data_IF_016119036488
#
_entry.id   IF_016119036488
#
_cell.length_a   1.000
_cell.length_b   1.000
_cell.length_c   1.000
_cell.angle_alpha   90.00
_cell.angle_beta   90.00
_cell.angle_gamma   90.00
#
_symmetry.space_group_name_H-M   'P 1'
#
loop_
_entity.id
_entity.type
_entity.pdbx_description
1 polymer ?
#
# COMPACT_ATOMS: atom_id res chain seq x y z
N UNK A 1 -22.26 21.18 21.36
CA UNK A 1 -21.50 21.35 20.24
C UNK A 1 -20.98 20.23 19.56
N UNK A 2 -21.57 19.50 19.35
CA UNK A 2 -21.29 17.93 18.80
C UNK A 2 -21.51 17.47 17.46
N UNK A 3 -22.41 18.04 16.54
CA UNK A 3 -23.04 17.90 16.00
C UNK A 3 -22.49 18.06 14.56
N UNK A 4 -21.61 18.62 14.60
CA UNK A 4 -20.57 19.40 13.19
C UNK A 4 -19.62 18.46 12.84
N UNK A 5 -19.19 17.87 14.07
CA UNK A 5 -18.21 16.96 13.95
C UNK A 5 -18.29 15.60 13.65
N UNK A 6 -19.77 15.46 13.91
CA UNK A 6 -20.49 13.98 13.50
C UNK A 6 -21.13 14.31 11.94
N UNK A 7 -21.28 15.36 11.10
CA UNK A 7 -21.70 15.71 10.13
C UNK A 7 -20.67 15.89 8.98
N UNK A 8 -19.38 16.30 9.64
CA UNK A 8 -18.15 16.42 8.86
C UNK A 8 -17.69 14.32 8.69
N UNK A 9 -18.11 13.93 9.59
CA UNK A 9 -17.60 12.68 9.57
C UNK A 9 -18.46 11.64 8.06
N UNK A 10 -19.99 12.34 8.37
CA UNK A 10 -20.78 11.83 7.40
C UNK A 10 -20.36 11.88 5.86
N UNK A 11 -19.68 13.25 5.59
CA UNK A 11 -19.73 13.87 4.50
C UNK A 11 -18.49 13.27 3.40
N UNK A 12 -17.45 12.26 4.47
CA UNK A 12 -16.59 12.17 3.76
C UNK A 12 -16.56 10.49 3.75
N UNK A 13 -17.88 10.28 3.70
CA UNK A 13 -18.39 8.59 3.02
C UNK A 13 -17.92 8.19 1.44
N UNK A 14 -16.87 8.86 1.49
CA UNK A 14 -15.77 7.75 -0.11
C UNK A 14 -16.25 6.20 0.54
N UNK A 15 -16.04 5.45 -0.34
CA UNK A 15 -16.30 3.98 0.28
C UNK A 15 -15.35 3.35 1.24
N UNK A 16 -15.60 3.67 2.57
CA UNK A 16 -14.72 3.09 3.96
C UNK A 16 -14.76 1.47 3.32
N UNK A 17 -13.25 1.52 3.50
CA UNK A 17 -12.67 -0.31 2.85
C UNK A 17 -13.05 -0.98 4.39
N UNK A 18 -13.61 -1.80 4.21
CA UNK A 18 -14.21 -2.78 5.26
C UNK A 18 -12.87 -3.91 5.94
N UNK A 19 -12.67 -4.33 4.64
CA UNK A 19 -11.56 -5.81 4.66
C UNK A 19 -10.76 -6.05 3.95
N UNK A 20 -10.04 -6.71 4.39
CA UNK A 20 -8.30 -6.90 3.40
C UNK A 20 -9.01 -7.70 1.86
N UNK A 21 -9.42 -8.77 2.51
CA UNK A 21 -10.81 -9.39 1.19
C UNK A 21 -10.92 -8.71 0.16
N UNK A 22 -11.75 -7.63 0.44
CA UNK A 22 -12.35 -6.41 -0.72
C UNK A 22 -11.13 -5.85 -1.46
N UNK A 23 -9.89 -5.41 -0.78
CA UNK A 23 -8.79 -4.75 -0.91
C UNK A 23 -7.61 -5.97 -1.67
N UNK A 24 -7.97 -7.26 -1.38
CA UNK A 24 -7.17 -8.05 -2.50
C UNK A 24 -7.85 -8.78 -3.65
N UNK A 25 -9.32 -8.22 -3.74
CA UNK A 25 -10.05 -8.31 -5.17
C UNK A 25 -9.75 -6.93 -5.82
N UNK A 26 -9.39 -6.35 -5.51
CA UNK A 26 -9.00 -4.96 -6.18
C UNK A 26 -7.25 -5.10 -7.28
N UNK A 27 -6.54 -6.05 -6.03
CA UNK A 27 -5.29 -6.11 -6.28
C UNK A 27 -5.38 -7.07 -7.61
N UNK A 28 -4.53 -7.01 -8.81
CA UNK A 28 -4.36 -7.81 -10.07
C UNK A 28 -2.93 -8.79 -10.17
N UNK A 29 -2.30 -8.12 -8.99
CA UNK A 29 -0.74 -8.82 -9.00
C UNK A 29 -0.69 -8.65 -7.47
N UNK A 30 -0.39 -9.83 -6.84
CA UNK A 30 0.08 -10.41 -5.52
C UNK A 30 -1.28 -10.25 -4.40
N UNK A 31 -0.89 -9.58 -3.10
CA UNK A 31 -2.03 -9.40 -1.98
C UNK A 31 -1.40 -8.29 -1.12
N UNK A 32 -2.45 -7.92 -0.46
CA UNK A 32 -2.26 -6.47 0.45
C UNK A 32 -1.46 -6.40 1.50
N UNK A 33 -0.99 -8.50 2.02
CA UNK A 33 -0.56 -8.24 3.56
C UNK A 33 -1.16 -7.86 4.56
N UNK A 34 -1.88 -6.82 4.34
CA UNK A 34 -2.63 -6.28 5.23
C UNK A 34 -3.90 -7.47 6.14
N UNK A 35 -3.69 -6.85 7.66
CA UNK A 35 -4.91 -7.99 8.65
C UNK A 35 -6.15 -6.51 7.84
N UNK A 36 -7.16 -7.37 8.78
CA UNK A 36 -8.74 -6.50 8.29
C UNK A 36 -8.50 -5.18 9.26
N UNK A 37 -8.28 -4.95 10.37
CA UNK A 37 -8.28 -4.14 11.32
C UNK A 37 -6.82 -3.28 10.56
N UNK A 38 -5.86 -3.40 10.18
CA UNK A 38 -5.41 -2.44 9.70
C UNK A 38 -5.77 -1.79 8.28
N UNK A 39 -6.43 -2.62 7.62
CA UNK A 39 -6.73 -1.09 6.29
C UNK A 39 -7.90 -0.32 7.11
N UNK A 40 -8.43 -0.78 7.61
CA UNK A 40 -9.82 -0.10 8.18
C UNK A 40 -9.26 1.45 9.02
N UNK A 41 -8.21 0.75 9.95
CA UNK A 41 -7.39 1.78 10.53
C UNK A 41 -6.83 3.09 9.69
N UNK A 42 -5.77 2.24 8.69
CA UNK A 42 -5.97 2.99 7.37
C UNK A 42 -6.42 4.02 7.11
N UNK A 43 -7.18 3.27 6.22
CA UNK A 43 -8.17 4.15 5.56
C UNK A 43 -9.12 5.53 6.09
N UNK A 44 -9.43 5.43 7.58
CA UNK A 44 -9.64 6.67 8.42
C UNK A 44 -8.52 7.37 8.39
N UNK A 45 -7.32 7.02 8.78
CA UNK A 45 -5.94 7.89 8.90
C UNK A 45 -5.67 8.65 7.73
N UNK A 46 -5.93 8.05 6.50
CA UNK A 46 -5.41 8.69 5.77
C UNK A 46 -6.36 9.47 4.94
N UNK A 47 -8.04 9.13 4.98
CA UNK A 47 -8.93 9.86 4.53
C UNK A 47 -8.98 11.21 5.11
N UNK A 48 -8.34 11.43 5.83
CA UNK A 48 -7.76 12.86 7.01
C UNK A 48 -6.49 13.47 6.47
N UNK A 49 -6.21 12.90 5.72
CA UNK A 49 -4.65 13.86 5.03
C UNK A 49 -4.77 13.98 3.81
N UNK A 50 -3.77 14.88 3.08
CA UNK A 50 -3.96 15.07 2.08
C UNK A 50 -2.41 14.26 1.08
N UNK A 51 -1.43 13.96 1.88
CA UNK A 51 -0.61 12.88 1.38
C UNK A 51 -0.58 12.03 2.38
N UNK A 52 0.26 10.54 1.87
CA UNK A 52 0.04 9.31 2.62
C UNK A 52 1.81 9.14 2.07
N UNK A 53 2.49 8.59 2.94
CA UNK A 53 4.17 8.54 2.72
C UNK A 53 3.79 7.10 3.44
N UNK A 54 4.79 5.75 2.59
CA UNK A 54 5.33 4.33 3.20
C UNK A 54 6.44 3.92 2.70
N UNK A 55 6.85 3.11 3.47
CA UNK A 55 8.53 2.75 3.53
C UNK A 55 7.70 0.94 3.32
N UNK A 56 8.67 -0.08 2.49
CA UNK A 56 8.18 -1.04 1.95
C UNK A 56 6.73 -1.33 1.69
N UNK A 57 6.70 -1.45 0.68
CA UNK A 57 5.27 -0.94 -0.59
C UNK A 57 5.05 -2.42 -0.55
N UNK A 58 5.35 -3.32 -0.48
CA UNK A 58 5.17 -5.26 -1.50
C UNK A 58 4.33 -4.30 -2.75
N UNK A 59 3.25 -5.48 -3.24
CA UNK A 59 2.53 -5.43 -3.35
C UNK A 59 1.46 -4.05 -3.79
N UNK A 60 1.82 -3.05 -2.74
CA UNK A 60 1.19 -1.70 -2.74
C UNK A 60 -0.52 -1.57 -2.22
N UNK A 61 -0.86 -2.95 -1.07
CA UNK A 61 -2.32 -3.07 -0.78
C UNK A 61 -2.73 -1.96 0.50
N UNK A 62 -1.52 -1.12 1.60
CA UNK A 62 -1.66 -0.06 1.90
C UNK A 62 -1.65 1.36 1.31
N UNK A 63 -0.41 1.58 0.38
CA UNK A 63 -1.25 2.24 -1.08
C UNK A 63 -2.46 2.84 -1.50
N UNK A 64 -2.90 1.54 -1.72
CA UNK A 64 -3.90 1.14 -2.51
C UNK A 64 -5.29 1.79 -1.38
N UNK A 65 -5.65 1.42 -0.32
CA UNK A 65 -6.25 1.54 0.97
C UNK A 65 -6.27 3.54 1.17
N UNK A 66 -5.03 3.91 1.00
CA UNK A 66 -4.65 5.53 1.48
C UNK A 66 -5.29 6.38 -0.17
N UNK A 67 -4.90 5.31 -1.17
CA UNK A 67 -5.31 6.37 -2.94
C UNK A 67 -6.77 6.30 -2.70
N UNK A 68 -7.64 5.41 -2.62
CA UNK A 68 -9.20 5.18 -2.03
C UNK A 68 -9.41 5.90 -1.11
N UNK A 69 -8.63 6.38 0.11
CA UNK A 69 -9.51 7.47 0.70
C UNK A 69 -8.82 8.41 0.51
N UNK A 70 -8.50 9.14 -0.59
CA UNK A 70 -8.26 10.21 -1.87
C UNK A 70 -7.05 10.93 -1.27
N UNK A 71 -5.89 10.22 -0.59
CA UNK A 71 -4.77 10.79 -0.67
C UNK A 71 -3.41 10.51 -2.06
N UNK A 72 -2.52 11.82 -2.31
CA UNK A 72 -1.46 11.41 -3.15
C UNK A 72 -0.27 10.63 -2.33
N UNK A 73 -0.32 9.80 -2.83
CA UNK A 73 0.29 8.25 -2.34
C UNK A 73 2.08 8.25 -2.78
N UNK A 74 3.08 8.17 -1.60
CA UNK A 74 4.02 8.37 -2.20
C UNK A 74 4.83 6.87 -1.38
N UNK A 75 5.50 5.84 -2.16
CA UNK A 75 6.23 4.62 -2.02
C UNK A 75 7.46 4.92 -2.08
N UNK A 76 8.09 4.26 -1.04
CA UNK A 76 9.46 3.69 -1.06
C UNK A 76 9.87 2.65 -0.96
N UNK A 77 10.68 1.46 -1.93
CA UNK A 77 10.73 0.23 -1.52
C UNK A 77 12.16 -0.01 -2.22
N UNK A 78 12.50 -1.13 -2.66
CA UNK A 78 14.04 -1.61 -3.30
C UNK A 78 13.43 -2.27 -4.53
N UNK A 79 12.31 -2.83 -4.63
CA UNK A 79 11.76 -3.30 -5.56
C UNK A 79 12.84 -4.35 -6.07
N UNK A 80 14.12 -4.83 -5.83
CA UNK A 80 15.12 -5.96 -5.81
C UNK A 80 15.01 -7.23 -5.05
N UNK A 81 13.85 -7.57 -4.76
CA UNK A 81 13.75 -8.96 -4.23
C UNK A 81 14.38 -9.62 -5.31
N UNK A 82 14.56 -9.56 -6.56
CA UNK A 82 15.71 -10.39 -7.19
C UNK A 82 16.82 -10.89 -6.95
N UNK A 83 17.36 -10.47 -5.77
CA UNK A 83 18.84 -10.25 -5.50
C UNK A 83 19.07 -11.35 -4.30
N UNK A 84 17.67 -11.28 -3.15
CA UNK A 84 18.05 -12.40 -2.35
C UNK A 84 17.48 -14.03 -3.32
N UNK A 85 18.20 -14.65 -4.07
CA UNK A 85 18.46 -15.74 -4.46
C UNK A 85 18.66 -16.70 -3.41
N UNK A 86 19.25 -16.28 -2.58
CA UNK A 86 19.53 -16.88 -1.61
C UNK A 86 18.78 -17.55 -0.89
N UNK A 87 17.13 -16.53 -0.63
CA UNK A 87 16.51 -16.57 0.18
C UNK A 87 15.48 -18.04 -0.91
N UNK A 88 15.83 -19.04 -1.09
CA UNK A 88 15.36 -20.40 -2.02
C UNK A 88 14.16 -20.81 -1.08
N UNK A 89 13.29 -20.14 -0.35
CA UNK A 89 12.41 -20.49 0.41
C UNK A 89 11.23 -20.32 -0.94
N UNK A 90 10.66 -21.69 -1.31
CA UNK A 90 9.63 -22.15 -1.91
C UNK A 90 8.01 -21.23 -1.74
N UNK A 91 8.12 -19.88 -2.84
CA UNK A 91 6.76 -19.77 -3.87
C UNK A 91 6.31 -18.35 -3.73
N UNK A 92 7.41 -18.09 -2.67
CA UNK A 92 7.10 -16.39 -2.40
C UNK A 92 6.77 -15.66 -3.78
N UNK A 93 6.17 -14.33 -4.09
CA UNK A 93 5.99 -13.78 -5.01
C UNK A 93 6.44 -12.61 -4.52
N UNK A 94 7.60 -12.18 -5.55
CA UNK A 94 8.69 -11.16 -5.41
C UNK A 94 7.81 -10.30 -5.92
N UNK A 95 7.44 -8.66 -5.51
CA UNK A 95 6.82 -7.40 -6.06
C UNK A 95 7.68 -6.72 -6.78
N UNK A 96 7.63 -6.28 -7.69
CA UNK A 96 7.91 -5.44 -8.79
C UNK A 96 7.84 -4.02 -8.53
N UNK A 97 8.10 -3.15 -9.32
CA UNK A 97 7.50 -1.65 -9.14
C UNK A 97 5.99 -1.30 -10.04
N UNK A 98 6.27 -2.10 -11.35
CA UNK A 98 5.35 -2.76 -12.14
C UNK A 98 3.95 -2.79 -11.54
N UNK A 99 4.18 -3.56 -10.98
CA UNK A 99 2.88 -4.68 -9.69
C UNK A 99 2.36 -3.59 -9.05
N UNK A 100 2.80 -2.67 -8.42
CA UNK A 100 2.05 -2.21 -7.68
C UNK A 100 1.31 -0.55 -8.55
N UNK A 101 1.85 -0.32 -9.75
CA UNK A 101 1.37 0.59 -10.77
C UNK A 101 -0.27 -0.42 -11.42
N UNK A 102 0.53 -1.77 -12.29
CA UNK A 102 -0.66 -2.43 -12.36
C UNK A 102 -2.23 -2.38 -11.45
N UNK A 103 -1.96 -2.48 -9.96
CA UNK A 103 -3.13 -2.81 -9.21
C UNK A 103 -3.18 -1.29 -9.11
N UNK A 104 -2.75 -0.21 -8.59
CA UNK A 104 -3.26 1.19 -8.91
C UNK A 104 -4.15 1.34 -9.64
N UNK A 105 -3.53 0.90 -11.14
CA UNK A 105 -4.21 1.60 -12.41
C UNK A 105 -6.00 0.49 -12.39
N UNK A 106 -5.75 -0.72 -12.13
CA UNK A 106 -6.51 -1.49 -11.57
C UNK A 106 -7.75 -1.27 -10.52
N UNK A 107 -7.49 -0.37 -10.06
CA UNK A 107 -7.95 -0.10 -8.61
C UNK A 107 -9.34 1.17 -9.10
N UNK A 108 -8.46 1.54 -10.25
CA UNK A 108 -9.20 3.14 -10.74
C UNK A 108 -8.44 4.23 -10.27
N UNK A 109 -7.90 4.16 -9.76
CA UNK A 109 -6.84 5.25 -9.07
C UNK A 109 -6.68 6.43 -9.66
N UNK A 110 -6.12 7.51 -9.79
CA UNK A 110 -5.35 8.75 -10.85
C UNK A 110 -3.72 8.31 -10.59
N UNK A 111 -3.68 7.86 -11.48
CA UNK A 111 -2.16 8.06 -11.84
C UNK A 111 -1.32 8.96 -11.47
N UNK A 112 -1.67 10.07 -11.60
CA UNK A 112 -0.76 11.31 -11.10
C UNK A 112 -0.66 11.25 -9.91
N UNK A 113 -0.97 10.91 -9.12
CA UNK A 113 -1.52 10.64 -7.45
C UNK A 113 -0.33 9.55 -6.69
N UNK A 114 -0.07 8.94 -8.07
CA UNK A 114 1.16 7.73 -7.20
C UNK A 114 2.27 8.01 -7.51
N UNK A 115 3.04 7.92 -6.52
CA UNK A 115 4.97 8.40 -6.62
C UNK A 115 5.66 7.14 -5.86
N UNK A 116 6.45 6.37 -6.83
CA UNK A 116 7.24 5.59 -6.42
C UNK A 116 8.85 5.77 -6.25
N UNK A 117 9.71 5.67 -5.43
CA UNK A 117 10.64 5.73 -5.30
C UNK A 117 11.25 4.27 -4.82
N UNK A 118 12.39 4.21 -5.74
CA UNK A 118 13.49 3.03 -5.58
C UNK A 118 14.32 3.50 -4.60
N UNK A 119 14.90 2.76 -3.12
CA UNK A 119 15.97 3.02 -2.46
C UNK A 119 16.94 1.47 -2.80
N UNK A 120 17.90 1.84 -2.43
CA UNK A 120 18.90 0.70 -2.61
C UNK A 120 18.91 -0.03 -1.91
N UNK A 121 18.83 -0.90 -1.41
CA UNK A 121 19.28 -1.90 0.05
C UNK A 121 20.67 -2.38 0.01
N UNK A 122 20.96 -1.39 1.44
CA UNK A 122 22.03 -1.40 2.05
C UNK A 122 22.51 -2.96 1.88
N UNK A 123 24.18 -3.15 1.81
CA UNK A 123 24.39 -4.91 1.86
C UNK A 123 24.46 -5.40 3.09
N UNK A 124 23.29 -6.69 3.07
CA UNK A 124 23.83 -6.96 4.36
C UNK A 124 25.19 -7.58 4.95
N UNK A 125 25.10 -7.18 6.60
CA UNK A 125 26.09 -7.53 7.26
C UNK A 125 26.82 -8.76 6.85
N UNK A 126 28.11 -9.22 7.17
CA UNK A 126 28.74 -10.32 6.29
C UNK A 126 28.20 -11.39 7.65
N UNK A 127 27.66 -10.87 8.90
CA UNK A 127 27.50 -12.21 9.92
C UNK A 127 25.81 -12.29 9.68
N UNK A 128 25.31 -12.16 8.79
CA UNK A 128 24.04 -12.64 8.65
C UNK A 128 23.54 -12.98 6.91
N UNK A 129 24.90 -13.11 6.53
CA UNK A 129 24.85 -13.90 4.99
C UNK A 129 25.09 -15.59 5.17
N UNK A 130 24.80 -16.01 5.78
CA UNK A 130 25.50 -17.47 6.65
C UNK A 130 24.38 -18.44 7.09
#
# INVERSE_FOLDING_TARGET
MYGRLADQIRGHQGQMMRRSKELDALMVKGYSALFDNDAQVLSVIAGRGERYIEIGTYCGGSALVAGLAGCEVHCIDTWDYTRRQDLKQVGHYFPVEADVRENWAAAGLDPDRLHLYQHRTPPLPEEVRN
#
